data_IF_417158658794
#
_entry.id   IF_417158658794
#
_cell.length_a   1.000
_cell.length_b   1.000
_cell.length_c   1.000
_cell.angle_alpha   90.00
_cell.angle_beta   90.00
_cell.angle_gamma   90.00
#
_symmetry.space_group_name_H-M   'P 1'
#
loop_
_entity.id
_entity.type
_entity.pdbx_description
1 polymer ?
#
# COMPACT_ATOMS: atom_id res chain seq x y z
N UNK A 1 38.84 24.46 1.76
CA UNK A 1 38.10 25.07 1.47
C UNK A 1 36.80 23.93 2.03
N UNK A 2 35.95 24.23 2.80
CA UNK A 2 34.86 23.33 3.54
C UNK A 2 33.60 23.77 1.99
N UNK A 3 33.47 22.67 1.16
CA UNK A 3 32.31 22.79 0.28
C UNK A 3 31.51 23.26 0.92
N UNK A 4 30.45 24.36 1.20
CA UNK A 4 29.43 23.80 1.74
C UNK A 4 28.28 23.66 1.00
N UNK A 5 27.90 22.18 1.40
CA UNK A 5 26.63 21.08 1.20
C UNK A 5 25.48 21.98 0.76
N UNK A 6 25.79 21.68 -0.86
CA UNK A 6 24.58 22.46 -1.35
C UNK A 6 23.29 21.21 -1.72
N UNK A 7 22.66 21.98 -0.32
CA UNK A 7 21.59 21.72 0.56
C UNK A 7 20.02 21.95 -0.76
N UNK A 8 19.57 20.47 -0.93
CA UNK A 8 18.29 20.22 -2.05
C UNK A 8 17.90 21.29 -1.66
N UNK A 9 17.10 21.86 -2.36
CA UNK A 9 15.86 23.18 -2.41
C UNK A 9 14.58 22.42 -2.21
N UNK A 10 13.23 22.94 -2.07
CA UNK A 10 12.06 22.08 -2.06
C UNK A 10 11.51 22.79 -3.73
N UNK A 11 11.84 21.63 -4.85
CA UNK A 11 11.02 22.54 -6.26
C UNK A 11 9.86 23.01 -6.17
N UNK A 12 9.52 23.65 -6.88
CA UNK A 12 8.50 25.38 -7.40
C UNK A 12 6.85 24.70 -7.21
N UNK A 13 6.33 23.24 -7.56
CA UNK A 13 5.37 22.84 -7.57
C UNK A 13 5.38 21.37 -6.64
N UNK A 14 6.88 21.58 -5.88
CA UNK A 14 6.62 20.20 -4.94
C UNK A 14 6.12 20.45 -4.02
N UNK A 15 6.57 19.70 -2.84
CA UNK A 15 5.76 19.77 -1.40
C UNK A 15 6.92 19.74 -0.54
N UNK A 16 6.98 20.26 0.40
CA UNK A 16 7.91 20.11 1.87
C UNK A 16 7.20 19.52 2.82
N UNK A 17 8.11 18.49 2.81
CA UNK A 17 7.56 17.15 4.02
C UNK A 17 7.70 17.71 5.43
N UNK A 18 8.17 19.00 5.76
CA UNK A 18 8.49 19.50 7.09
C UNK A 18 7.18 19.53 7.92
N UNK A 19 7.02 19.49 9.10
CA UNK A 19 5.72 19.38 9.91
C UNK A 19 4.72 18.56 9.33
N UNK A 20 4.80 17.62 8.73
CA UNK A 20 3.92 16.90 7.83
C UNK A 20 3.12 15.86 8.55
N UNK A 21 1.42 15.66 8.88
CA UNK A 21 1.31 14.22 9.09
C UNK A 21 0.45 13.66 8.35
N UNK A 22 0.94 12.57 7.27
CA UNK A 22 0.73 12.00 6.22
C UNK A 22 0.50 10.46 5.62
N UNK A 23 -0.62 10.51 5.05
CA UNK A 23 -1.17 9.17 4.98
C UNK A 23 0.24 8.11 4.17
N UNK A 24 0.22 7.05 4.61
CA UNK A 24 0.88 6.14 3.40
C UNK A 24 0.58 5.44 2.44
N UNK A 25 1.70 4.93 1.31
CA UNK A 25 1.47 4.45 0.33
C UNK A 25 0.72 2.67 0.70
N UNK A 26 -0.54 2.27 0.85
CA UNK A 26 -1.11 1.12 0.78
C UNK A 26 -1.82 0.56 -0.40
N UNK A 27 -1.05 -0.68 -1.12
CA UNK A 27 -1.63 -1.18 -1.79
C UNK A 27 -3.42 -1.61 -1.49
N UNK A 28 -4.56 -1.67 -2.71
CA UNK A 28 -5.43 -1.61 -2.31
C UNK A 28 -6.19 -0.55 -1.47
N UNK A 29 -5.67 0.14 -0.40
CA UNK A 29 -6.59 0.69 0.47
C UNK A 29 -6.21 2.07 0.52
N UNK A 30 -4.89 2.74 0.09
CA UNK A 30 -4.42 3.76 -0.69
C UNK A 30 -5.09 4.30 -1.70
N UNK A 31 -6.26 3.74 -2.37
CA UNK A 31 -7.02 4.03 -3.68
C UNK A 31 -7.70 5.41 -3.72
N UNK A 32 -8.24 6.18 -4.35
CA UNK A 32 -8.53 7.49 -4.58
C UNK A 32 -9.76 7.96 -2.82
N UNK A 33 -10.72 6.77 -3.09
CA UNK A 33 -12.05 7.70 -1.82
C UNK A 33 -10.77 7.57 -0.39
N UNK A 34 -9.81 6.57 -0.21
CA UNK A 34 -9.22 6.71 0.92
C UNK A 34 -8.48 7.99 1.44
N UNK A 35 -7.77 8.63 0.11
CA UNK A 35 -6.97 9.58 0.43
C UNK A 35 -7.81 10.96 0.13
N UNK A 36 -9.37 11.16 -0.13
CA UNK A 36 -9.89 12.20 -0.12
C UNK A 36 -10.48 11.82 1.72
N UNK A 37 -10.65 10.84 2.12
CA UNK A 37 -11.13 10.50 3.53
C UNK A 37 -10.05 10.80 4.33
N UNK A 38 -8.84 10.55 4.13
CA UNK A 38 -7.16 11.13 4.86
C UNK A 38 -7.43 12.64 4.79
N UNK A 39 -7.42 13.20 3.64
CA UNK A 39 -7.54 14.58 3.42
C UNK A 39 -8.77 15.21 4.29
N UNK A 40 -9.68 14.57 4.27
CA UNK A 40 -10.94 15.19 4.85
C UNK A 40 -10.38 15.19 6.63
N UNK A 41 -10.06 14.53 7.04
CA UNK A 41 -9.59 14.13 8.46
C UNK A 41 -8.31 15.04 8.39
N UNK A 42 -7.89 15.50 8.03
CA UNK A 42 -7.00 16.23 7.72
C UNK A 42 -5.53 15.74 8.06
N UNK A 43 -4.89 14.73 6.89
CA UNK A 43 -4.09 14.54 6.51
C UNK A 43 -2.93 15.66 5.70
N UNK A 44 -1.79 15.75 5.90
CA UNK A 44 -1.40 17.36 5.06
C UNK A 44 -1.34 17.03 3.74
N UNK A 45 -0.91 15.63 3.34
CA UNK A 45 -0.39 14.72 2.19
C UNK A 45 -0.59 13.40 2.17
N UNK A 46 -0.79 12.78 0.93
CA UNK A 46 -1.03 11.56 1.32
C UNK A 46 -0.72 10.78 -0.23
N UNK A 47 -0.25 9.46 -0.16
CA UNK A 47 0.49 8.66 -0.95
C UNK A 47 -0.30 7.61 -1.82
N UNK A 48 -0.52 7.70 -3.32
CA UNK A 48 -1.04 6.81 -4.31
C UNK A 48 -0.46 5.19 -3.72
N UNK A 49 -1.29 3.88 -4.14
CA UNK A 49 -0.94 2.81 -3.79
C UNK A 49 0.33 2.81 -4.47
N UNK A 50 1.31 1.58 -4.32
CA UNK A 50 2.67 1.63 -4.97
C UNK A 50 2.16 0.88 -6.55
N UNK A 51 2.59 1.68 -7.52
CA UNK A 51 1.86 1.28 -8.66
C UNK A 51 2.94 0.63 -9.90
N UNK A 52 3.28 -0.38 -10.28
CA UNK A 52 4.28 -0.83 -10.98
C UNK A 52 4.45 0.26 -12.22
N UNK A 53 5.53 0.88 -12.53
CA UNK A 53 6.41 0.94 -13.60
C UNK A 53 5.64 0.95 -15.14
N UNK A 54 5.53 -0.36 -15.30
CA UNK A 54 4.97 -1.26 -16.32
C UNK A 54 3.87 -1.16 -16.44
N UNK A 55 2.79 -1.15 -15.34
CA UNK A 55 1.69 -0.96 -15.81
C UNK A 55 1.21 0.38 -15.94
N UNK A 56 2.00 1.25 -15.59
CA UNK A 56 1.41 2.84 -16.06
C UNK A 56 1.85 2.66 -17.73
N UNK A 57 2.84 1.88 -18.00
CA UNK A 57 3.75 2.38 -19.19
C UNK A 57 2.14 1.72 -20.13
N UNK A 58 2.36 2.72 -21.42
CA UNK A 58 1.19 2.45 -22.56
C UNK A 58 -0.11 2.79 -21.84
N UNK A 59 -0.95 3.22 -20.67
CA UNK A 59 -1.71 4.01 -20.25
C UNK A 59 -1.89 5.12 -21.33
N UNK A 60 -3.62 5.18 -21.51
CA UNK A 60 -4.22 6.72 -21.35
C UNK A 60 -4.48 7.00 -20.66
N UNK A 61 -4.34 8.41 -20.34
CA UNK A 61 -4.72 9.62 -19.94
C UNK A 61 -6.03 10.29 -19.95
N UNK A 62 -7.30 10.18 -19.16
CA UNK A 62 -8.56 10.61 -19.61
C UNK A 62 -8.94 11.67 -18.24
N UNK A 63 -9.50 12.66 -18.70
CA UNK A 63 -10.11 13.44 -17.78
C UNK A 63 -11.78 13.76 -18.01
N UNK A 64 -12.46 13.65 -16.55
CA UNK A 64 -13.48 13.75 -16.31
C UNK A 64 -14.23 15.18 -16.09
N UNK A 65 -14.82 15.83 -16.51
CA UNK A 65 -15.32 17.36 -16.38
C UNK A 65 -16.51 17.37 -15.47
N UNK A 66 -16.67 16.40 -15.33
CA UNK A 66 -18.13 16.23 -13.88
C UNK A 66 -17.91 15.63 -13.06
N UNK A 67 -16.78 14.80 -12.83
CA UNK A 67 -16.33 14.06 -11.65
C UNK A 67 -14.85 14.82 -11.61
N UNK A 68 -14.45 15.56 -12.24
CA UNK A 68 -12.97 15.89 -12.10
C UNK A 68 -11.98 15.27 -11.67
N UNK A 69 -12.17 13.64 -12.17
CA UNK A 69 -11.53 12.79 -12.03
C UNK A 69 -9.59 12.87 -13.14
N UNK A 70 -9.00 12.67 -13.30
CA UNK A 70 -7.77 11.77 -14.21
C UNK A 70 -7.82 9.99 -13.72
N UNK A 71 -7.70 9.65 -14.72
CA UNK A 71 -7.35 8.06 -14.72
C UNK A 71 -6.49 7.63 -16.34
N UNK A 72 -5.64 6.99 -15.28
CA UNK A 72 -4.37 6.52 -16.37
C UNK A 72 -5.27 5.00 -16.72
N UNK A 73 -5.93 4.84 -17.91
CA UNK A 73 -6.76 3.57 -18.03
C UNK A 73 -5.66 3.11 -19.41
N UNK A 74 -5.93 1.23 -19.78
CA UNK A 74 -5.03 0.41 -20.11
C UNK A 74 -6.01 -0.58 -20.95
N UNK A 75 -6.36 -1.49 -21.98
CA UNK A 75 -6.48 -2.15 -22.07
C UNK A 75 -6.19 -3.45 -22.10
N UNK A 76 -6.95 -4.69 -20.66
CA UNK A 76 -6.28 -5.64 -20.18
C UNK A 76 -5.82 -6.29 -21.65
N UNK A 77 -4.51 -6.43 -21.23
CA UNK A 77 -3.39 -8.10 -21.89
C UNK A 77 -4.21 -9.31 -21.72
N UNK A 78 -4.51 -9.36 -20.60
CA UNK A 78 -4.83 -10.90 -19.80
C UNK A 78 -3.63 -12.01 -20.54
N UNK A 79 -2.58 -11.34 -20.87
CA UNK A 79 -0.74 -12.37 -21.78
C UNK A 79 -1.13 -12.34 -23.23
N UNK A 80 -2.69 -12.24 -23.61
CA UNK A 80 -2.52 -11.86 -25.43
C UNK A 80 -2.34 -10.99 -26.37
N UNK A 81 -1.77 -11.44 -27.12
CA UNK A 81 -0.94 -10.30 -27.93
C UNK A 81 -2.42 -9.43 -28.50
N UNK A 82 -3.15 -9.63 -29.02
CA UNK A 82 -4.20 -8.63 -29.02
C UNK A 82 -5.72 -9.13 -28.34
N UNK A 83 -5.70 -8.12 -26.98
CA UNK A 83 -7.17 -8.23 -26.83
C UNK A 83 -8.46 -8.37 -27.26
N UNK A 84 -9.46 -9.00 -27.25
CA UNK A 84 -10.78 -8.90 -27.87
C UNK A 84 -11.33 -7.19 -28.27
N UNK A 85 -11.97 -6.62 -29.25
CA UNK A 85 -12.14 -5.61 -29.98
C UNK A 85 -13.09 -4.77 -28.41
N UNK A 86 -13.74 -5.60 -27.60
CA UNK A 86 -15.10 -5.14 -26.68
C UNK A 86 -14.63 -5.30 -25.22
N UNK A 87 -13.17 -5.13 -25.05
CA UNK A 87 -12.64 -5.47 -23.39
C UNK A 87 -12.80 -3.73 -23.25
N UNK A 88 -13.30 -3.73 -21.57
CA UNK A 88 -13.21 -2.44 -21.14
C UNK A 88 -12.18 -2.56 -20.80
N UNK A 89 -11.48 -0.73 -20.52
CA UNK A 89 -10.44 -0.54 -20.46
C UNK A 89 -9.91 -0.44 -18.90
N UNK A 90 -8.50 -1.09 -18.05
CA UNK A 90 -8.73 -1.13 -16.99
C UNK A 90 -8.25 -0.06 -16.39
N UNK A 91 -8.47 0.56 -15.02
CA UNK A 91 -8.37 1.82 -14.30
C UNK A 91 -6.90 1.45 -13.97
N UNK A 92 -5.64 1.87 -14.10
CA UNK A 92 -4.27 1.71 -13.35
C UNK A 92 -4.40 2.33 -12.59
N UNK A 93 -4.43 3.58 -12.72
CA UNK A 93 -4.74 4.73 -11.47
C UNK A 93 -5.49 5.65 -11.68
N UNK A 94 -5.76 5.58 -10.53
CA UNK A 94 -6.82 7.11 -10.33
C UNK A 94 -6.30 8.31 -9.26
N UNK A 95 -6.65 9.84 -9.53
CA UNK A 95 -6.87 10.84 -8.72
C UNK A 95 -7.96 12.17 -9.23
N UNK A 96 -8.41 12.63 -8.08
CA UNK A 96 -9.35 13.72 -8.05
C UNK A 96 -8.24 15.38 -8.14
N UNK A 97 -8.57 15.59 -9.34
CA UNK A 97 -7.96 17.15 -9.86
C UNK A 97 -7.67 17.85 -9.27
N UNK A 98 -8.87 18.58 -8.65
CA UNK A 98 -9.16 19.53 -7.48
C UNK A 98 -8.85 19.17 -5.90
N UNK A 99 -9.35 18.48 -5.21
CA UNK A 99 -9.46 17.85 -4.08
C UNK A 99 -7.78 17.32 -3.73
N UNK A 100 -7.02 16.91 -4.43
CA UNK A 100 -5.37 16.31 -4.07
C UNK A 100 -4.97 17.27 -4.78
N UNK A 101 -5.07 18.30 -5.03
CA UNK A 101 -3.82 18.79 -6.00
C UNK A 101 -3.11 19.85 -4.80
N UNK A 102 -1.89 19.55 -5.31
CA UNK A 102 -0.53 19.90 -4.76
C UNK A 102 -0.77 19.39 -3.43
N UNK A 103 -1.63 17.99 -3.57
CA UNK A 103 -1.07 17.09 -1.69
C UNK A 103 -1.03 15.63 -2.16
N UNK A 104 -1.25 15.05 -3.69
CA UNK A 104 -0.43 13.92 -3.80
C UNK A 104 0.45 13.37 -4.00
N UNK A 105 1.20 12.59 -3.69
CA UNK A 105 2.43 11.99 -4.15
C UNK A 105 2.07 10.55 -4.49
N UNK A 106 3.32 10.61 -6.32
CA UNK A 106 3.01 9.02 -6.52
C UNK A 106 3.43 8.14 -6.30
N UNK A 107 3.83 6.87 -5.82
CA UNK A 107 4.04 5.99 -5.78
C UNK A 107 4.27 4.81 -6.57
N UNK A 108 5.95 4.88 -6.86
CA UNK A 108 6.43 3.98 -8.02
C UNK A 108 6.76 2.87 -7.41
N UNK A 109 6.62 1.83 -8.39
CA UNK A 109 7.52 0.07 -7.58
C UNK A 109 7.62 -0.05 -9.76
N UNK A 110 9.59 0.30 -9.05
CA UNK A 110 10.41 0.52 -10.30
C UNK A 110 11.68 -1.00 -10.10
N UNK A 111 12.44 -1.56 -10.91
CA UNK A 111 13.81 -1.68 -10.86
C UNK A 111 14.80 -1.15 -11.88
N UNK A 112 13.82 -0.18 -12.64
CA UNK A 112 15.43 0.18 -13.84
C UNK A 112 15.06 1.91 -13.69
N UNK A 113 15.96 2.53 -14.21
CA UNK A 113 16.19 3.84 -14.26
C UNK A 113 15.02 4.31 -15.02
N UNK A 114 15.30 4.16 -16.32
CA UNK A 114 14.61 4.24 -17.82
C UNK A 114 13.17 4.28 -17.62
N UNK A 115 12.64 3.09 -17.39
CA UNK A 115 10.89 2.43 -16.92
C UNK A 115 10.83 3.62 -15.36
N UNK A 116 11.56 3.75 -14.82
CA UNK A 116 10.96 4.81 -13.28
C UNK A 116 10.23 6.25 -14.22
N UNK A 117 11.45 6.66 -15.01
CA UNK A 117 11.21 8.15 -15.32
C UNK A 117 10.22 7.89 -16.56
N UNK A 118 10.40 7.02 -17.56
CA UNK A 118 9.04 7.16 -18.40
C UNK A 118 7.49 7.07 -17.64
N UNK A 119 6.99 5.95 -16.68
CA UNK A 119 6.11 5.85 -15.71
C UNK A 119 6.16 7.43 -14.98
N UNK A 120 6.96 7.80 -14.44
CA UNK A 120 7.25 9.00 -14.15
C UNK A 120 6.63 10.34 -14.75
N UNK A 121 6.89 10.37 -15.98
CA UNK A 121 6.82 11.23 -16.98
C UNK A 121 4.89 11.26 -17.18
N UNK A 122 4.12 10.10 -17.18
CA UNK A 122 2.46 10.15 -17.18
C UNK A 122 1.86 10.91 -16.17
N UNK A 123 1.92 11.22 -15.09
CA UNK A 123 1.56 11.23 -14.10
C UNK A 123 2.00 12.66 -13.45
N UNK A 124 3.43 13.09 -13.66
CA UNK A 124 4.17 14.19 -12.87
C UNK A 124 3.87 15.43 -13.38
N UNK A 125 2.59 15.81 -14.35
CA UNK A 125 2.04 17.35 -14.29
C UNK A 125 0.60 17.02 -13.45
N UNK A 126 0.51 15.84 -12.73
CA UNK A 126 -1.10 16.11 -12.13
C UNK A 126 -0.46 16.00 -10.73
N UNK A 127 0.18 15.49 -10.23
CA UNK A 127 0.79 15.26 -8.78
C UNK A 127 1.88 15.98 -8.46
N UNK A 128 1.78 16.24 -7.25
CA UNK A 128 2.77 17.00 -6.06
C UNK A 128 4.63 16.18 -6.11
N UNK A 129 4.88 14.94 -6.31
CA UNK A 129 5.80 14.78 -6.42
C UNK A 129 5.70 13.29 -6.15
N UNK A 130 7.01 12.73 -6.99
CA UNK A 130 7.41 11.04 -7.28
C UNK A 130 8.22 10.27 -6.26
N UNK A 131 7.37 9.29 -5.44
CA UNK A 131 8.04 8.20 -4.67
C UNK A 131 8.57 7.15 -5.12
N UNK A 132 9.43 6.82 -4.55
CA UNK A 132 10.28 5.65 -5.24
C UNK A 132 10.12 4.40 -4.27
N UNK A 133 8.96 3.26 -3.84
CA UNK A 133 9.09 2.32 -2.90
C UNK A 133 10.27 1.65 -3.17
N UNK A 134 11.15 1.44 -1.98
CA UNK A 134 12.09 0.76 -1.71
C UNK A 134 12.26 -0.33 -0.11
N UNK A 135 10.83 -0.39 0.17
CA UNK A 135 10.30 -0.75 1.53
C UNK A 135 9.34 -1.46 1.33
N UNK A 136 8.60 -2.43 0.40
CA UNK A 136 7.98 -3.47 0.07
C UNK A 136 8.44 -5.12 0.28
N UNK A 137 8.16 -5.57 1.52
CA UNK A 137 8.88 -7.11 1.16
C UNK A 137 7.76 -8.18 0.45
N UNK A 138 6.87 -7.94 0.05
CA UNK A 138 5.97 -8.82 -0.49
C UNK A 138 5.81 -9.25 -1.92
N UNK A 139 5.96 -10.25 -2.33
CA UNK A 139 6.69 -10.86 -3.66
C UNK A 139 6.21 -10.46 -4.60
N UNK A 140 5.51 -9.93 -4.79
CA UNK A 140 4.34 -9.10 -5.86
C UNK A 140 5.53 -7.90 -6.48
N UNK A 141 6.19 -7.30 -5.32
CA UNK A 141 7.36 -6.11 -5.56
C UNK A 141 8.41 -6.91 -5.79
N UNK A 142 9.32 -7.92 -4.77
CA UNK A 142 10.33 -8.18 -4.60
C UNK A 142 11.12 -9.30 -5.64
N UNK A 143 10.08 -9.80 -5.87
CA UNK A 143 10.21 -11.19 -7.26
C UNK A 143 10.70 -10.35 -8.34
N UNK A 144 10.17 -9.22 -9.00
CA UNK A 144 10.62 -8.28 -9.95
C UNK A 144 11.97 -7.65 -10.02
N UNK A 145 12.45 -7.16 -8.64
CA UNK A 145 13.67 -6.82 -7.91
C UNK A 145 13.43 -5.05 -7.78
N UNK A 146 11.75 -5.12 -7.22
CA UNK A 146 11.61 -3.74 -6.80
C UNK A 146 11.18 -4.01 -4.86
N UNK A 147 10.86 -2.66 -4.49
CA UNK A 147 10.88 -2.74 -3.12
C UNK A 147 11.42 -3.08 -2.36
N UNK A 148 11.67 -3.39 -1.22
CA UNK A 148 12.80 -4.30 -0.42
C UNK A 148 14.16 -4.84 -1.04
N UNK A 149 13.97 -5.73 -1.87
CA UNK A 149 14.75 -6.23 -2.89
C UNK A 149 15.62 -4.99 -3.32
N UNK A 150 15.55 -3.69 -3.50
CA UNK A 150 16.64 -2.29 -3.85
C UNK A 150 17.54 -2.06 -2.68
N UNK A 151 17.33 -2.71 -1.40
CA UNK A 151 18.06 -2.27 -0.32
C UNK A 151 19.10 -3.55 -0.15
N UNK A 152 19.11 -4.21 -1.21
CA UNK A 152 20.47 -5.57 -1.35
C UNK A 152 21.52 -4.87 -2.88
N UNK A 153 20.70 -3.92 -3.28
CA UNK A 153 21.21 -3.39 -4.63
C UNK A 153 21.16 -1.98 -4.49
N UNK A 154 21.81 -0.91 -3.48
CA UNK A 154 22.15 0.29 -3.27
C UNK A 154 22.53 1.24 -4.97
N UNK A 155 23.30 0.08 -5.30
CA UNK A 155 23.82 1.31 -6.48
C UNK A 155 22.86 1.68 -7.58
N UNK A 156 21.90 0.64 -7.59
CA UNK A 156 20.61 0.52 -8.63
C UNK A 156 19.69 1.53 -7.83
N UNK A 157 19.44 1.33 -6.85
CA UNK A 157 18.42 2.82 -6.23
C UNK A 157 19.15 3.81 -6.24
N UNK A 158 20.28 4.09 -6.49
CA UNK A 158 20.74 5.46 -6.37
C UNK A 158 20.76 6.03 -7.95
N UNK A 159 20.93 5.00 -8.85
CA UNK A 159 20.84 5.11 -10.47
C UNK A 159 19.23 5.39 -10.90
N UNK A 160 18.40 4.86 -10.26
CA UNK A 160 17.15 4.97 -10.44
C UNK A 160 16.31 6.73 -9.83
N UNK A 161 17.19 6.65 -8.31
CA UNK A 161 17.07 8.19 -7.88
C UNK A 161 17.49 9.38 -8.76
N UNK A 162 18.45 9.00 -9.33
CA UNK A 162 19.13 9.97 -9.99
C UNK A 162 19.26 10.37 -11.08
N UNK A 163 18.34 9.17 -12.10
CA UNK A 163 17.36 9.29 -13.30
C UNK A 163 16.13 10.13 -12.99
N UNK A 164 15.39 10.33 -11.84
CA UNK A 164 14.34 10.56 -12.02
C UNK A 164 14.33 11.99 -11.35
N UNK A 165 15.64 12.63 -10.61
CA UNK A 165 15.78 13.96 -10.44
C UNK A 165 16.28 14.76 -11.46
N UNK A 166 17.38 13.73 -12.27
CA UNK A 166 17.54 14.54 -13.44
C UNK A 166 16.67 14.61 -14.33
N UNK A 167 15.45 14.19 -14.74
CA UNK A 167 14.26 13.97 -15.97
C UNK A 167 13.08 14.59 -15.20
N UNK A 168 12.57 14.60 -14.23
CA UNK A 168 11.45 14.77 -13.66
C UNK A 168 11.43 16.15 -13.14
N UNK A 169 12.72 16.93 -11.95
CA UNK A 169 12.85 17.76 -11.58
C UNK A 169 12.65 19.16 -11.69
N UNK A 170 13.80 19.18 -13.07
CA UNK A 170 13.52 20.22 -14.25
C UNK A 170 12.66 20.96 -15.08
N UNK A 171 12.28 19.75 -15.13
CA UNK A 171 10.76 19.65 -16.34
C UNK A 171 9.26 19.79 -15.88
N UNK A 172 9.03 19.44 -14.60
CA UNK A 172 7.65 19.34 -14.08
C UNK A 172 7.66 20.21 -12.57
N UNK A 173 9.02 20.40 -12.03
CA UNK A 173 9.69 21.61 -10.78
C UNK A 173 8.81 20.44 -9.54
N UNK A 174 8.68 19.40 -9.50
CA UNK A 174 8.11 18.48 -8.20
C UNK A 174 9.14 17.58 -7.69
N UNK A 175 9.71 17.27 -6.58
CA UNK A 175 10.50 16.80 -6.01
C UNK A 175 10.37 15.48 -6.10
N UNK A 176 11.30 14.43 -6.21
CA UNK A 176 11.82 12.86 -5.74
C UNK A 176 11.65 12.69 -4.56
N UNK A 177 11.20 11.29 -4.14
CA UNK A 177 11.24 11.28 -2.71
C UNK A 177 11.41 9.38 -2.64
N UNK A 178 12.34 9.11 -1.57
CA UNK A 178 12.03 7.57 -1.09
C UNK A 178 11.41 7.02 0.16
N UNK A 179 11.14 5.88 -0.61
CA UNK A 179 10.36 5.05 1.25
C UNK A 179 11.34 3.84 1.34
N UNK A 180 11.78 3.57 2.20
CA UNK A 180 13.03 2.82 2.94
C UNK A 180 12.40 1.92 4.29
N UNK A 181 13.09 0.57 4.71
CA UNK A 181 13.32 0.38 5.96
C UNK A 181 14.44 0.24 6.35
N UNK A 182 14.38 0.06 7.67
CA UNK A 182 15.94 -0.17 8.12
C UNK A 182 16.70 -1.08 7.69
N UNK A 183 17.92 -1.42 7.55
CA UNK A 183 19.16 -2.34 7.45
C UNK A 183 19.38 -3.04 8.60
N UNK A 184 20.25 -4.17 8.65
CA UNK A 184 20.42 -4.65 9.67
C UNK A 184 20.84 -4.44 11.07
N UNK A 185 22.26 -3.24 10.66
CA UNK A 185 22.70 -2.18 11.58
C UNK A 185 22.38 -0.71 10.93
N UNK A 186 22.85 -0.27 12.33
CA UNK A 186 22.60 1.42 12.10
C UNK A 186 23.58 1.82 11.36
N UNK A 187 24.94 1.64 11.13
CA UNK A 187 26.05 1.76 9.81
C UNK A 187 25.82 1.49 8.92
N UNK A 188 24.65 0.63 8.26
CA UNK A 188 24.33 0.08 6.87
C UNK A 188 23.28 1.26 6.89
N UNK A 189 22.55 1.33 7.25
CA UNK A 189 21.68 1.70 7.32
C UNK A 189 21.78 3.28 7.37
N UNK A 190 23.22 4.07 8.13
CA UNK A 190 23.39 5.56 7.96
C UNK A 190 24.24 5.30 6.07
N UNK A 191 25.35 4.74 6.10
CA UNK A 191 25.81 4.56 4.60
C UNK A 191 25.10 4.43 3.35
N UNK A 192 23.69 3.82 3.58
CA UNK A 192 22.58 3.38 2.42
C UNK A 192 21.91 4.81 2.41
N UNK A 193 21.97 5.86 3.68
CA UNK A 193 20.70 6.85 3.51
C UNK A 193 21.77 8.36 3.25
N UNK A 194 23.14 8.35 3.31
CA UNK A 194 24.13 8.97 2.41
C UNK A 194 23.97 8.99 0.98
N UNK A 195 24.16 7.89 0.61
CA UNK A 195 24.05 7.40 -0.71
C UNK A 195 22.98 8.37 -1.22
N UNK A 196 21.95 7.68 -0.51
CA UNK A 196 20.02 8.08 -1.12
C UNK A 196 20.08 9.51 -1.05
N UNK A 197 20.51 10.20 -0.19
CA UNK A 197 19.95 12.09 -0.14
C UNK A 197 21.56 12.22 -0.88
N UNK A 198 22.54 11.91 -1.37
CA UNK A 198 23.36 12.91 -2.32
C UNK A 198 22.86 12.62 -3.92
N UNK A 199 21.96 11.68 -3.86
CA UNK A 199 20.92 11.93 -5.07
C UNK A 199 20.32 12.67 -5.54
N UNK A 200 19.89 13.83 -4.84
CA UNK A 200 19.61 14.94 -5.26
C UNK A 200 17.59 14.74 -4.64
N UNK A 201 17.39 13.45 -3.77
CA UNK A 201 16.05 13.63 -3.72
C UNK A 201 15.61 14.24 -2.52
N UNK A 202 14.51 14.75 -2.23
CA UNK A 202 13.56 15.64 -1.57
C UNK A 202 12.98 15.09 -0.30
N UNK A 203 13.10 14.10 0.04
CA UNK A 203 12.14 13.27 1.07
C UNK A 203 13.07 11.87 1.33
N UNK A 204 12.92 11.93 2.72
CA UNK A 204 13.17 10.23 2.90
C UNK A 204 12.54 9.47 3.70
N UNK A 205 11.56 8.34 3.39
CA UNK A 205 10.61 8.14 4.41
C UNK A 205 11.11 6.90 4.77
N UNK A 206 11.11 6.33 5.99
CA UNK A 206 12.06 5.64 6.76
C UNK A 206 10.43 4.72 7.81
N UNK A 207 10.17 3.62 7.27
CA UNK A 207 9.82 2.83 8.16
C UNK A 207 10.81 2.10 9.24
N UNK A 208 10.29 2.08 10.24
CA UNK A 208 11.58 1.76 11.56
C UNK A 208 11.29 0.41 11.55
N UNK A 209 11.09 -0.75 10.71
CA UNK A 209 11.45 -1.96 11.05
C UNK A 209 12.53 -2.56 10.08
N UNK A 210 13.01 -3.69 10.08
CA UNK A 210 13.79 -4.50 8.87
C UNK A 210 12.72 -5.09 8.15
N UNK A 211 13.13 -5.66 7.04
CA UNK A 211 12.71 -6.07 6.06
C UNK A 211 12.38 -7.80 6.38
N UNK A 212 12.83 -8.29 7.32
CA UNK A 212 12.05 -9.31 7.80
C UNK A 212 11.37 -9.21 9.10
N UNK A 213 11.74 -8.24 9.99
CA UNK A 213 10.74 -7.92 10.70
C UNK A 213 8.76 -8.21 10.48
N UNK A 214 7.95 -8.73 11.53
CA UNK A 214 6.16 -9.00 11.07
C UNK A 214 5.95 -7.69 11.39
N UNK A 215 4.74 -7.71 11.16
CA UNK A 215 4.18 -6.66 11.22
C UNK A 215 3.45 -6.19 12.60
N UNK A 216 3.32 -7.12 13.77
CA UNK A 216 3.27 -7.39 14.76
C UNK A 216 4.71 -7.08 15.97
N UNK A 217 5.69 -7.04 15.44
CA UNK A 217 6.28 -6.73 16.31
C UNK A 217 6.81 -5.15 15.55
N UNK A 218 7.12 -4.45 17.23
CA UNK A 218 7.44 -3.20 17.61
C UNK A 218 8.35 -2.11 16.51
N UNK A 219 7.93 -0.91 16.26
CA UNK A 219 8.85 -0.02 15.23
C UNK A 219 10.05 0.24 16.07
N UNK A 220 11.17 0.12 15.54
CA UNK A 220 12.44 0.66 16.21
C UNK A 220 12.82 1.83 15.59
N UNK A 221 13.34 2.70 16.84
CA UNK A 221 12.91 4.45 16.38
C UNK A 221 14.38 4.77 17.16
N UNK A 222 15.10 3.80 17.80
CA UNK A 222 16.50 4.41 18.41
C UNK A 222 17.25 5.22 16.79
N UNK A 223 17.28 4.37 16.02
CA UNK A 223 18.20 5.35 14.73
C UNK A 223 17.83 6.44 14.23
N UNK A 224 16.15 7.18 14.29
CA UNK A 224 15.59 8.06 13.64
C UNK A 224 16.75 9.52 13.92
N UNK A 225 17.42 9.65 14.68
CA UNK A 225 17.81 11.00 15.21
C UNK A 225 18.74 10.52 14.24
N UNK A 226 19.83 10.46 14.03
CA UNK A 226 20.93 9.80 13.16
C UNK A 226 20.30 9.65 11.55
N UNK A 227 19.95 9.46 11.18
CA UNK A 227 19.01 9.18 10.17
C UNK A 227 18.61 10.96 9.84
N UNK A 228 18.06 11.30 10.83
CA UNK A 228 17.42 12.92 10.44
C UNK A 228 18.84 13.63 10.42
N UNK A 229 19.67 13.61 11.24
CA UNK A 229 20.77 14.49 11.26
C UNK A 229 21.61 14.07 9.56
N UNK A 230 21.72 13.00 9.03
CA UNK A 230 22.20 13.02 7.68
C UNK A 230 21.13 13.56 6.69
N UNK A 231 20.16 13.38 6.76
CA UNK A 231 18.98 14.11 5.79
C UNK A 231 18.78 15.71 6.10
N UNK A 232 19.37 16.26 7.19
CA UNK A 232 19.36 17.87 7.05
C UNK A 232 20.59 18.02 6.41
N UNK A 233 21.86 17.64 6.87
CA UNK A 233 23.17 17.76 5.95
C UNK A 233 23.49 18.13 4.67
N UNK A 234 21.94 16.92 3.91
CA UNK A 234 22.04 16.87 3.06
C UNK A 234 20.44 18.65 2.18
N UNK A 235 19.72 18.52 3.42
CA UNK A 235 18.53 19.46 2.77
C UNK A 235 17.41 18.82 2.88
N UNK A 236 17.38 17.67 2.92
CA UNK A 236 16.07 16.66 2.64
C UNK A 236 15.34 16.13 3.71
N UNK A 237 14.17 15.72 3.44
CA UNK A 237 13.18 16.38 4.69
C UNK A 237 13.11 14.52 5.11
N UNK A 238 13.21 14.17 6.48
CA UNK A 238 13.11 12.95 6.64
C UNK A 238 11.52 12.63 7.39
N UNK A 239 10.85 11.71 6.96
CA UNK A 239 9.48 11.29 7.40
C UNK A 239 9.87 9.87 8.28
N UNK A 240 9.15 9.75 9.22
CA UNK A 240 9.35 8.27 10.00
C UNK A 240 7.99 7.24 9.50
N UNK A 241 7.59 6.40 9.79
CA UNK A 241 7.00 5.03 9.54
C UNK A 241 7.23 4.68 10.74
N UNK A 242 5.90 3.65 11.03
CA UNK A 242 5.70 2.57 11.82
C UNK A 242 5.39 2.60 13.53
N UNK A 243 4.22 2.71 13.56
CA UNK A 243 3.30 2.74 15.07
C UNK A 243 2.99 3.86 15.41
N UNK A 244 3.03 4.70 14.52
CA UNK A 244 1.96 6.22 14.31
C UNK A 244 1.12 5.87 14.53
N UNK A 245 0.09 5.99 15.31
CA UNK A 245 -1.44 5.45 16.07
C UNK A 245 -2.48 6.66 14.98
N UNK A 246 -1.91 8.01 15.46
CA UNK A 246 -2.78 9.62 14.89
C UNK A 246 -2.23 10.58 15.39
N UNK A 247 -2.40 11.63 14.77
CA UNK A 247 -1.74 12.85 14.54
C UNK A 247 -0.88 13.45 15.94
N UNK A 248 -1.85 13.71 16.84
CA UNK A 248 -1.00 13.84 17.82
C UNK A 248 0.50 13.63 18.70
N UNK A 249 -0.03 12.20 18.58
CA UNK A 249 1.06 10.97 18.17
C UNK A 249 2.27 11.26 17.38
N UNK A 250 1.97 11.54 16.51
CA UNK A 250 2.73 11.87 15.28
C UNK A 250 3.57 13.26 15.65
N UNK A 251 2.78 14.21 16.16
CA UNK A 251 3.60 15.21 16.72
C UNK A 251 4.64 14.92 17.83
N UNK A 252 4.33 14.10 18.48
CA UNK A 252 4.81 13.89 19.72
C UNK A 252 6.45 13.37 19.36
N UNK A 253 6.23 12.06 18.23
CA UNK A 253 7.00 11.37 17.77
C UNK A 253 8.27 12.30 16.78
N UNK A 254 7.72 13.23 16.16
CA UNK A 254 8.66 13.72 15.25
C UNK A 254 9.10 14.98 15.90
N UNK A 255 8.90 15.52 17.53
CA UNK A 255 9.65 16.32 18.59
C UNK A 255 10.87 15.04 18.97
N UNK A 256 10.24 14.04 19.89
CA UNK A 256 11.01 13.11 20.21
C UNK A 256 12.14 12.50 19.50
N UNK A 257 12.07 12.22 18.11
CA UNK A 257 12.88 11.73 17.45
C UNK A 257 13.75 12.80 16.22
N UNK A 258 13.39 14.30 16.40
CA UNK A 258 14.16 14.54 15.61
C UNK A 258 13.96 14.82 14.15
N UNK A 259 12.91 14.29 13.61
CA UNK A 259 12.60 13.93 12.37
C UNK A 259 11.42 15.10 11.72
N UNK A 260 11.49 15.45 10.36
CA UNK A 260 10.86 16.66 10.17
C UNK A 260 9.09 15.58 9.98
N UNK A 261 9.22 14.73 9.58
CA UNK A 261 7.54 14.51 9.66
C UNK A 261 7.07 13.29 10.16
N UNK A 262 6.06 12.67 9.70
CA UNK A 262 5.83 11.02 10.22
C UNK A 262 4.14 10.46 9.61
N UNK A 263 4.40 9.58 9.03
CA UNK A 263 3.63 8.88 8.30
C UNK A 263 2.50 8.06 9.13
N UNK A 264 1.36 7.71 8.74
CA UNK A 264 0.12 6.75 9.51
C UNK A 264 -0.48 5.96 8.09
N UNK A 265 0.04 4.54 7.99
CA UNK A 265 -0.49 3.72 7.63
C UNK A 265 -1.64 2.86 8.00
N UNK A 266 -1.13 1.32 8.61
CA UNK A 266 -2.33 0.61 9.09
C UNK A 266 -3.76 1.62 10.38
N UNK A 267 -3.28 2.93 11.03
CA UNK A 267 -3.80 3.40 11.92
C UNK A 267 -5.20 3.90 11.11
N UNK A 268 -4.99 4.19 10.02
CA UNK A 268 -5.87 5.09 8.74
C UNK A 268 -6.38 4.18 7.95
N UNK A 269 -5.72 2.98 7.85
CA UNK A 269 -6.91 1.88 7.27
C UNK A 269 -7.99 1.66 8.19
N UNK A 270 -7.18 1.66 9.47
CA UNK A 270 -8.76 1.39 10.54
C UNK A 270 -9.80 2.10 10.00
N UNK A 271 -9.11 3.39 10.74
CA UNK A 271 -9.90 4.26 10.83
C UNK A 271 -9.34 5.82 10.55
N UNK A 272 -9.34 6.51 9.40
CA UNK A 272 -9.22 7.77 8.65
C UNK A 272 -8.94 8.81 9.79
N UNK A 273 -9.90 9.21 10.84
CA UNK A 273 -10.24 10.14 11.48
C UNK A 273 -8.90 9.97 12.52
N UNK A 274 -8.16 9.29 12.67
CA UNK A 274 -6.92 8.99 13.14
C UNK A 274 -5.83 10.61 13.01
N UNK A 275 -5.93 11.23 11.59
CA UNK A 275 -5.57 12.56 11.06
C UNK A 275 -6.16 13.75 11.85
N UNK A 276 -7.51 13.04 12.60
CA UNK A 276 -8.23 14.48 13.40
C UNK A 276 -7.57 14.89 14.68
N UNK A 277 -7.24 16.36 14.93
CA UNK A 277 -6.94 16.19 16.12
C UNK A 277 -7.26 16.01 17.47
N UNK A 278 -7.19 15.70 18.64
CA UNK A 278 -8.08 15.76 19.47
C UNK A 278 -8.71 16.64 19.82
N UNK A 279 -7.53 18.44 19.19
CA UNK A 279 -8.68 19.65 19.78
C UNK A 279 -9.68 19.56 19.14
N UNK A 280 -9.80 19.00 17.87
CA UNK A 280 -10.86 18.90 16.78
C UNK A 280 -12.01 17.92 17.18
N UNK A 281 -11.47 16.71 17.92
CA UNK A 281 -12.83 15.43 18.54
C UNK A 281 -12.24 14.54 18.39
N UNK A 282 -11.03 14.23 18.08
CA UNK A 282 -9.98 13.26 17.89
C UNK A 282 -10.87 12.10 16.84
N UNK A 283 -10.31 10.69 17.81
CA UNK A 283 -10.71 9.36 16.88
C UNK A 283 -12.94 9.52 17.04
N UNK A 284 -13.02 9.42 15.56
CA UNK A 284 -14.46 9.09 15.77
C UNK A 284 -14.84 7.57 15.38
N UNK A 285 -16.44 7.30 16.19
CA UNK A 285 -16.77 6.51 15.96
C UNK A 285 -16.85 5.59 14.37
N UNK A 286 -16.43 4.27 13.93
CA UNK A 286 -16.36 3.71 13.02
C UNK A 286 -17.32 4.09 11.74
N UNK A 287 -18.51 4.10 12.63
CA UNK A 287 -19.67 4.09 11.49
C UNK A 287 -19.53 5.73 10.95
N UNK A 288 -19.33 6.43 11.75
CA UNK A 288 -19.20 7.94 10.88
C UNK A 288 -17.97 7.92 9.64
N UNK A 289 -17.06 7.28 10.03
CA UNK A 289 -16.02 7.35 9.33
C UNK A 289 -16.36 6.75 7.85
N UNK A 290 -16.91 5.42 8.03
CA UNK A 290 -17.64 3.97 6.98
C UNK A 290 -18.80 5.21 6.01
N UNK A 291 -19.57 6.06 6.78
CA UNK A 291 -20.71 6.79 5.75
C UNK A 291 -19.49 7.97 4.87
N UNK A 292 -18.52 8.20 5.72
CA UNK A 292 -18.00 9.12 4.73
C UNK A 292 -17.24 8.68 3.81
N UNK A 293 -16.64 7.53 3.90
CA UNK A 293 -15.81 6.75 2.87
C UNK A 293 -17.03 6.37 1.74
N UNK A 294 -17.86 5.74 2.25
CA UNK A 294 -19.03 5.74 0.88
C UNK A 294 -19.50 6.92 0.15
N UNK A 295 -19.61 7.97 0.58
CA UNK A 295 -19.95 9.34 0.21
C UNK A 295 -18.80 9.55 -0.81
N UNK A 296 -17.50 9.64 -0.41
CA UNK A 296 -16.36 9.99 -1.46
C UNK A 296 -16.38 8.73 -2.70
N UNK A 297 -16.61 7.06 -1.69
CA UNK A 297 -16.27 5.82 -3.07
C UNK A 297 -17.77 6.28 -4.20
N UNK A 298 -19.07 7.19 -3.90
CA UNK A 298 -20.05 6.79 -4.41
C UNK A 298 -19.85 8.26 -5.66
N UNK A 299 -19.06 9.41 -4.61
CA UNK A 299 -18.79 10.73 -5.26
C UNK A 299 -17.77 10.31 -7.15
N UNK A 300 -16.96 9.54 -6.16
CA UNK A 300 -15.41 8.96 -7.43
C UNK A 300 -15.63 7.87 -8.33
N UNK A 301 -17.35 7.02 -8.24
CA UNK A 301 -17.73 5.75 -9.04
C UNK A 301 -16.71 4.70 -8.59
N UNK A 302 -16.00 4.05 -7.46
CA UNK A 302 -15.07 3.99 -7.38
C UNK A 302 -15.47 2.26 -7.29
N UNK A 303 -14.41 1.00 -8.22
CA UNK A 303 -14.59 0.39 -7.90
C UNK A 303 -15.01 -0.48 -6.84
N UNK A 304 -16.38 -1.13 -7.11
CA UNK A 304 -16.82 -1.93 -5.78
C UNK A 304 -16.66 -2.68 -5.19
N UNK A 305 -15.81 -3.44 -5.36
CA UNK A 305 -14.40 -4.64 -5.23
C UNK A 305 -13.29 -4.30 -4.13
N UNK A 306 -13.08 -2.62 -4.68
CA UNK A 306 -12.18 -1.94 -3.76
C UNK A 306 -12.72 -1.46 -2.40
N UNK A 307 -14.22 -0.79 -2.86
CA UNK A 307 -14.43 -0.22 -1.69
C UNK A 307 -15.29 -1.23 -0.47
N UNK A 308 -15.52 -2.60 -1.12
CA UNK A 308 -16.05 -3.30 -0.39
C UNK A 308 -14.70 -4.13 0.79
N UNK A 309 -13.56 -4.16 0.06
CA UNK A 309 -12.34 -4.81 0.81
C UNK A 309 -11.86 -3.56 1.71
N UNK A 310 -11.81 -1.92 1.17
CA UNK A 310 -11.75 -1.38 2.29
C UNK A 310 -13.03 -1.22 3.85
N UNK A 311 -13.85 -1.18 3.05
CA UNK A 311 -15.19 -1.32 4.41
C UNK A 311 -15.06 -2.70 5.33
N UNK A 312 -14.71 -3.24 4.82
CA UNK A 312 -14.04 -4.92 5.66
C UNK A 312 -12.68 -4.25 6.60
N UNK A 313 -11.53 -3.59 6.16
CA UNK A 313 -10.94 -3.23 6.79
C UNK A 313 -11.52 -1.79 7.85
N UNK A 314 -12.12 -0.98 7.53
CA UNK A 314 -12.67 0.23 8.70
C UNK A 314 -13.95 -0.58 9.48
N UNK A 315 -14.60 -1.35 9.15
CA UNK A 315 -15.89 -2.25 10.69
C UNK A 315 -15.13 -2.94 10.97
N UNK A 316 -14.81 -2.73 12.31
CA UNK A 316 -14.65 -3.53 13.35
C UNK A 316 -15.31 -5.13 13.09
N UNK A 317 -14.44 -5.99 13.02
CA UNK A 317 -14.75 -7.18 12.25
C UNK A 317 -16.03 -8.08 13.75
N UNK A 318 -15.95 -7.54 14.68
CA UNK A 318 -17.12 -8.20 16.00
C UNK A 318 -18.12 -7.18 15.91
N UNK A 319 -18.70 -6.37 15.48
CA UNK A 319 -19.58 -5.70 14.84
C UNK A 319 -20.83 -6.16 13.69
N UNK A 320 -21.85 -6.51 14.07
CA UNK A 320 -22.90 -7.18 13.18
C UNK A 320 -22.89 -6.77 11.67
N UNK A 321 -22.38 -5.37 11.11
CA UNK A 321 -22.61 -4.50 10.22
C UNK A 321 -21.39 -5.75 9.02
N UNK A 322 -20.46 -5.99 9.86
CA UNK A 322 -19.32 -6.57 9.16
C UNK A 322 -19.66 -7.93 8.44
N UNK A 323 -20.65 -8.56 9.23
CA UNK A 323 -21.44 -9.76 8.25
C UNK A 323 -21.94 -9.61 7.35
N UNK A 324 -22.89 -8.31 7.78
CA UNK A 324 -23.99 -7.82 6.91
C UNK A 324 -23.17 -7.43 5.77
N UNK A 325 -22.02 -6.65 5.11
CA UNK A 325 -21.41 -5.93 4.05
C UNK A 325 -20.88 -7.17 2.84
N UNK A 326 -20.19 -8.13 4.37
CA UNK A 326 -19.37 -9.48 3.68
C UNK A 326 -20.11 -9.99 2.33
N UNK A 327 -21.52 -9.99 2.16
CA UNK A 327 -22.19 -11.35 0.65
C UNK A 327 -22.36 -10.11 0.13
N UNK A 328 -22.57 -8.79 0.35
CA UNK A 328 -22.88 -7.35 -0.47
C UNK A 328 -22.76 -7.34 -2.08
N UNK A 329 -23.17 -7.39 -2.97
CA UNK A 329 -22.46 -7.10 -4.31
C UNK A 329 -22.22 -5.63 -5.00
N UNK A 330 -23.16 -4.77 -4.23
CA UNK A 330 -23.67 -3.75 -5.17
C UNK A 330 -23.47 -2.68 -3.63
N UNK A 331 -23.37 -1.40 -4.31
CA UNK A 331 -23.74 -0.26 -3.32
C UNK A 331 -24.65 0.06 -2.44
N UNK A 332 -25.96 -0.04 -3.76
CA UNK A 332 -27.64 -0.11 -2.87
C UNK A 332 -27.72 -0.88 -2.12
N UNK A 333 -26.78 -2.45 -2.58
CA UNK A 333 -27.11 -3.20 -0.89
C UNK A 333 -26.37 -3.14 0.28
N UNK A 334 -25.43 -2.10 -0.06
CA UNK A 334 -24.18 -1.64 1.25
C UNK A 334 -25.07 -0.74 2.09
N UNK A 335 -25.77 0.25 1.12
CA UNK A 335 -26.26 1.77 2.03
C UNK A 335 -27.49 0.99 2.25
N UNK A 336 -28.43 0.08 2.16
CA UNK A 336 -29.34 -0.52 2.88
C UNK A 336 -29.22 -1.15 4.45
N UNK A 337 -28.09 -2.07 3.81
CA UNK A 337 -27.49 -2.62 5.05
C UNK A 337 -27.51 -2.00 6.49
N UNK A 338 -26.32 -0.63 5.97
CA UNK A 338 -26.14 0.27 6.79
C UNK A 338 -27.03 1.61 6.93
N UNK A 339 -28.27 1.09 6.64
CA UNK A 339 -29.40 2.57 7.03
C UNK A 339 -29.02 3.82 6.31
N UNK A 340 -28.20 4.31 5.03
CA UNK A 340 -27.73 5.53 4.91
C UNK A 340 -28.91 5.75 3.36
N UNK A 341 -30.24 5.87 3.61
CA UNK A 341 -31.03 6.54 2.96
C UNK A 341 -30.66 7.20 2.04
N UNK A 342 -30.16 8.43 2.33
CA UNK A 342 -30.30 9.50 1.54
C UNK A 342 -29.03 9.37 0.54
N UNK A 343 -28.21 8.03 0.60
CA UNK A 343 -26.82 7.70 -0.42
C UNK A 343 -27.93 6.48 -1.43
N UNK A 344 -29.35 6.17 -1.16
CA UNK A 344 -29.68 4.81 -1.97
C UNK A 344 -29.70 5.43 -3.54
N UNK A 345 -29.71 6.70 -4.22
CA UNK A 345 -30.67 6.92 -5.35
C UNK A 345 -29.39 7.17 -5.91
N UNK A 346 -28.02 8.12 -5.27
CA UNK A 346 -26.66 7.88 -5.55
C UNK A 346 -26.32 6.29 -5.72
N UNK A 347 -26.39 5.53 -5.11
CA UNK A 347 -25.79 4.19 -5.08
C UNK A 347 -26.84 3.40 -6.51
N UNK A 348 -27.47 3.23 -6.37
CA UNK A 348 -28.38 2.87 -7.62
C UNK A 348 -27.92 3.71 -8.79
N UNK A 349 -27.40 4.53 -8.87
CA UNK A 349 -27.09 5.28 -10.28
C UNK A 349 -25.82 5.07 -10.51
N UNK A 350 -25.19 4.65 -9.35
CA UNK A 350 -23.07 4.27 -9.46
C UNK A 350 -22.99 3.06 -9.94
N UNK A 351 -24.29 2.03 -8.80
CA UNK A 351 -24.30 0.54 -9.53
C UNK A 351 -24.30 0.43 -11.49
N UNK A 352 -25.07 1.18 -11.81
CA UNK A 352 -25.65 0.97 -12.94
C UNK A 352 -24.46 1.70 -14.06
N UNK A 353 -23.49 2.61 -13.77
CA UNK A 353 -22.39 2.93 -14.20
C UNK A 353 -21.39 1.92 -14.31
N UNK A 354 -21.60 1.26 -13.20
CA UNK A 354 -20.45 0.12 -13.04
C UNK A 354 -20.44 -1.43 -13.37
N UNK A 355 -21.82 -1.42 -13.88
CA UNK A 355 -22.21 -2.23 -14.90
C UNK A 355 -22.70 -3.63 -13.18
N UNK A 356 -23.10 -2.76 -12.67
CA UNK A 356 -23.67 -3.82 -11.10
C UNK A 356 -25.10 -4.36 -11.54
N UNK A 357 -25.67 -5.39 -11.08
CA UNK A 357 -27.21 -4.96 -11.02
C UNK A 357 -27.52 -4.67 -9.43
N UNK A 358 -28.06 -3.66 -9.39
CA UNK A 358 -29.04 -3.03 -7.95
C UNK A 358 -29.17 -3.65 -6.80
N UNK A 359 -30.16 -4.64 -7.83
CA UNK A 359 -31.05 -5.38 -7.02
C UNK A 359 -30.74 -6.79 -6.61
N UNK A 360 -29.80 -7.25 -7.32
CA UNK A 360 -29.07 -8.50 -7.13
C UNK A 360 -30.28 -9.40 -7.85
N UNK A 361 -30.99 -9.20 -8.49
CA UNK A 361 -31.36 -9.93 -9.66
C UNK A 361 -30.61 -10.48 -10.48
N UNK A 362 -30.06 -11.21 -10.51
CA UNK A 362 -29.05 -12.12 -10.81
C UNK A 362 -29.42 -12.35 -12.61
N UNK A 363 -29.25 -11.67 -13.36
CA UNK A 363 -29.44 -12.62 -15.06
C UNK A 363 -28.59 -13.80 -15.13
N UNK A 364 -29.28 -15.15 -14.91
CA UNK A 364 -28.50 -16.00 -14.99
C UNK A 364 -27.64 -16.20 -16.22
N UNK A 365 -26.47 -16.32 -16.46
CA UNK A 365 -26.01 -16.29 -17.04
C UNK A 365 -25.82 -17.51 -17.61
N UNK A 366 -26.32 -18.09 -19.06
CA UNK A 366 -26.71 -19.19 -19.52
C UNK A 366 -25.01 -19.99 -19.40
N UNK A 367 -24.57 -20.81 -18.99
CA UNK A 367 -23.02 -21.55 -18.61
C UNK A 367 -22.79 -22.01 -20.13
N UNK A 368 -22.03 -21.10 -20.51
CA UNK A 368 -20.89 -21.05 -21.82
C UNK A 368 -19.62 -22.25 -21.31
N UNK A 369 -19.74 -23.69 -21.05
CA UNK A 369 -18.22 -24.13 -20.71
C UNK A 369 -17.34 -23.57 -21.34
N UNK A 370 -16.54 -22.87 -20.93
CA UNK A 370 -15.26 -22.01 -21.57
C UNK A 370 -14.25 -23.74 -21.37
N UNK A 371 -13.84 -24.14 -22.05
CA UNK A 371 -13.22 -25.59 -22.55
C UNK A 371 -12.01 -25.22 -22.05
N UNK A 372 -11.34 -23.83 -22.20
CA UNK A 372 -10.03 -23.57 -21.71
C UNK A 372 -9.52 -23.04 -20.49
N UNK A 373 -10.32 -24.08 -19.17
CA UNK A 373 -10.33 -23.74 -18.12
C UNK A 373 -9.78 -25.18 -17.70
N UNK A 374 -9.44 -26.37 -17.96
CA UNK A 374 -9.16 -27.58 -18.54
C UNK A 374 -7.93 -27.72 -19.04
N UNK A 375 -7.44 -26.85 -19.52
CA UNK A 375 -5.81 -27.04 -19.57
C UNK A 375 -4.48 -26.95 -19.01
N UNK A 376 -4.61 -26.40 -17.91
CA UNK A 376 -4.29 -26.10 -16.56
C UNK A 376 -3.65 -27.15 -15.82
N UNK A 377 -4.60 -28.36 -15.19
CA UNK A 377 -4.47 -29.46 -15.38
C UNK A 377 -3.00 -30.76 -15.34
N UNK A 378 -1.95 -30.27 -15.27
CA UNK A 378 -0.92 -30.91 -15.68
C UNK A 378 -0.71 -32.46 -15.18
N UNK A 379 -1.32 -33.52 -15.27
CA UNK A 379 -1.00 -34.90 -15.11
C UNK A 379 -0.18 -35.05 -13.70
N UNK A 380 -1.13 -35.60 -12.83
CA UNK A 380 -0.12 -36.55 -12.00
C UNK A 380 -0.75 -37.64 -11.19
N UNK A 381 -1.80 -38.46 -12.05
CA UNK A 381 -2.62 -39.42 -11.34
C UNK A 381 -2.79 -40.43 -12.50
N UNK A 382 -2.16 -41.53 -13.03
CA UNK A 382 -2.73 -42.87 -13.49
C UNK A 382 -1.10 -43.77 -13.62
N UNK A 383 -0.77 -44.14 -12.42
CA UNK A 383 -0.95 -45.37 -11.99
C UNK A 383 -0.95 -46.23 -10.78
N UNK A 384 -1.60 -47.21 -11.08
CA UNK A 384 -2.07 -48.33 -9.43
C UNK A 384 -3.68 -48.17 -9.24
N UNK A 385 -4.41 -48.63 -9.80
CA UNK A 385 -5.92 -49.41 -8.96
C UNK A 385 -5.65 -50.35 -9.10
N UNK A 386 -5.99 -51.51 -8.00
CA UNK A 386 -6.25 -52.52 -7.02
C UNK A 386 -5.15 -52.62 -5.62
N UNK A 387 -5.61 -52.45 -4.44
CA UNK A 387 -6.35 -53.41 -3.74
C UNK A 387 -6.91 -52.80 -2.30
N UNK A 388 -8.52 -52.27 -2.28
CA UNK A 388 -9.06 -52.54 -1.20
C UNK A 388 -8.36 -53.10 0.03
N UNK A 389 -8.76 -52.15 0.60
CA UNK A 389 -8.83 -52.29 2.50
C UNK A 389 -9.24 -51.57 3.56
N UNK A 390 -10.00 -51.76 4.35
CA UNK A 390 -10.70 -51.08 5.08
C UNK A 390 -10.42 -50.13 6.31
N UNK A 391 -10.20 -48.72 6.30
CA UNK A 391 -10.11 -48.49 7.42
C UNK A 391 -10.68 -48.66 8.83
N UNK A 392 -10.26 -49.17 10.09
CA UNK A 392 -10.41 -48.80 11.22
C UNK A 392 -10.04 -47.52 12.24
N UNK A 393 -10.75 -46.50 12.80
CA UNK A 393 -10.28 -45.70 14.02
C UNK A 393 -9.54 -45.96 14.93
N UNK A 394 -8.64 -45.10 15.74
CA UNK A 394 -7.93 -45.94 16.51
C UNK A 394 -7.90 -44.65 17.91
N UNK A 395 -9.00 -44.77 18.60
CA UNK A 395 -9.36 -44.74 20.06
C UNK A 395 -8.91 -45.47 21.00
N UNK A 396 -7.74 -44.87 22.01
CA UNK A 396 -7.98 -45.42 23.01
C UNK A 396 -7.61 -47.01 23.45
N UNK A 397 -6.84 -46.54 24.83
CA UNK A 397 -6.20 -47.83 25.64
C UNK A 397 -5.20 -48.04 25.38
N UNK A 398 -3.91 -48.80 26.12
CA UNK A 398 -4.09 -48.30 27.48
C UNK A 398 -2.97 -49.19 28.56
N UNK A 399 -1.82 -49.00 28.29
CA UNK A 399 -1.01 -49.67 29.13
C UNK A 399 -0.86 -51.02 29.58
N UNK A 400 0.06 -51.76 29.69
CA UNK A 400 1.11 -52.33 31.07
C UNK A 400 2.40 -53.10 30.65
N UNK A 401 3.46 -52.66 31.73
CA UNK A 401 4.73 -53.18 31.75
C UNK A 401 4.66 -54.33 32.46
N UNK A 402 6.09 -54.28 31.99
CA UNK A 402 6.87 -55.62 33.36
C UNK A 402 7.94 -55.87 32.78
N UNK A 403 9.43 -55.20 32.87
CA UNK A 403 10.20 -55.45 34.25
C UNK A 403 10.82 -56.52 34.11
N UNK A 404 12.41 -57.11 34.14
CA UNK A 404 12.85 -57.41 34.74
C UNK A 404 14.72 -57.14 34.37
N UNK A 405 16.11 -56.98 35.09
CA UNK A 405 16.36 -56.62 35.91
C UNK A 405 18.25 -56.32 36.20
N UNK A 406 18.53 -55.62 36.79
CA UNK A 406 19.85 -55.51 37.78
C UNK A 406 20.80 -55.66 36.66
N UNK A 407 21.95 -55.11 37.08
CA UNK A 407 22.84 -54.44 38.30
C UNK A 407 23.89 -54.09 38.55
N UNK A 408 24.58 -53.21 39.46
CA UNK A 408 25.97 -52.77 39.44
C UNK A 408 26.61 -51.83 38.61
N UNK A 409 26.95 -50.66 38.69
CA UNK A 409 27.83 -50.39 39.96
C UNK A 409 29.66 -50.62 39.38
N UNK A 410 30.26 -49.41 39.67
CA UNK A 410 32.07 -49.21 39.57
C UNK A 410 32.49 -47.89 39.28
N UNK A 411 32.09 -46.79 40.30
CA UNK A 411 33.48 -45.93 40.54
C UNK A 411 34.71 -45.27 39.18
N UNK A 412 34.51 -44.26 39.68
CA UNK A 412 35.80 -43.10 39.78
C UNK A 412 36.48 -42.46 38.71
N UNK A 413 37.02 -41.51 38.27
CA UNK A 413 38.28 -40.78 38.60
C UNK A 413 39.23 -40.49 37.61
N UNK A 414 39.49 -39.04 37.30
CA UNK A 414 40.74 -38.12 36.58
C UNK A 414 40.96 -37.65 35.70
N UNK A 415 40.93 -36.72 35.46
CA UNK A 415 41.60 -35.66 34.22
C UNK A 415 40.68 -34.83 33.89
#
# INVERSE_FOLDING_TARGET
MTSESKKVPVPRNGVDYRGKVVLAPMVRSGELPSRLLALHYGADLVWGPETVDRSMIGTTRRYNPETKIIEWTRKPSQGAKQPPPDVKDSIIYRMHSEKEAGKLIFQIGTSNPDLAVEAAKLVAADVAGIDVNAGCPKPFSTHDGMGAALLRTPDKLCAILEALVKNIVPEFEIGISVKIRLLETAQETEALVRSLVATGITGLTVHCRTTPMRPRERAIRGQLRMIADVCREAGVACVMNGDVENRDQAMQLIQEFGVDGAMIATAAEKNSSCFQTKAQGGLLPWNEVVEQYIRYALEVENKFGNTKYLLCQLIPGKQPAYRSISPCKSYTKICEMLGLDDLLDRAREVDLILDIDPDGSGKKNKKTSNQSALAAGGQMSQSRSSTSQVRKDLSERGVKTSSDSQSAETTAVLA
#
